data_IF_381700404821
#
_entry.id   IF_381700404821
#
_cell.length_a   1.000
_cell.length_b   1.000
_cell.length_c   1.000
_cell.angle_alpha   90.00
_cell.angle_beta   90.00
_cell.angle_gamma   90.00
#
_symmetry.space_group_name_H-M   'P 1'
#
loop_
_entity.id
_entity.type
_entity.pdbx_description
1 polymer ?
#
# COMPACT_ATOMS: atom_id res chain seq x y z
N UNK A 1 -31.96 -38.49 -30.82
CA UNK A 1 -32.04 -36.89 -30.66
C UNK A 1 -30.58 -36.46 -30.14
N UNK A 2 -30.14 -35.50 -30.78
CA UNK A 2 -28.85 -34.63 -29.96
C UNK A 2 -28.10 -35.57 -29.58
N UNK A 3 -26.45 -35.81 -29.82
CA UNK A 3 -25.81 -35.11 -30.77
C UNK A 3 -24.77 -33.54 -30.15
N UNK A 4 -23.65 -34.15 -30.13
CA UNK A 4 -22.40 -33.33 -30.10
C UNK A 4 -22.11 -32.76 -28.80
N UNK A 5 -21.21 -32.48 -27.69
CA UNK A 5 -20.11 -32.02 -28.16
C UNK A 5 -18.67 -31.97 -27.59
N UNK A 6 -17.31 -32.06 -28.22
CA UNK A 6 -15.71 -32.26 -27.40
C UNK A 6 -15.11 -31.07 -27.75
N UNK A 7 -14.41 -30.56 -25.89
CA UNK A 7 -13.74 -30.04 -26.14
C UNK A 7 -13.04 -29.64 -24.66
N UNK A 8 -11.77 -30.11 -24.51
CA UNK A 8 -10.61 -29.27 -24.86
C UNK A 8 -10.73 -28.02 -24.65
N UNK A 9 -10.75 -27.90 -22.63
CA UNK A 9 -10.14 -26.80 -22.33
C UNK A 9 -9.14 -27.49 -21.99
N UNK A 10 -8.65 -26.15 -22.89
CA UNK A 10 -6.99 -25.95 -23.21
C UNK A 10 -6.41 -25.17 -21.89
N UNK A 11 -4.86 -25.33 -22.01
CA UNK A 11 -4.38 -24.66 -20.60
C UNK A 11 -4.41 -23.06 -20.77
N UNK A 12 -5.13 -22.54 -19.70
CA UNK A 12 -5.05 -20.80 -20.15
C UNK A 12 -4.10 -20.23 -19.47
N UNK A 13 -2.78 -19.66 -19.75
CA UNK A 13 -2.02 -18.89 -19.38
C UNK A 13 -2.27 -17.98 -18.06
N UNK A 14 -1.72 -18.22 -17.03
CA UNK A 14 -1.85 -17.41 -15.74
C UNK A 14 -2.05 -15.51 -16.09
N UNK A 15 -2.79 -14.97 -15.12
CA UNK A 15 -3.28 -13.39 -15.45
C UNK A 15 -3.32 -13.26 -13.88
N UNK A 16 -2.36 -13.62 -13.32
CA UNK A 16 -2.70 -13.31 -11.69
C UNK A 16 -3.25 -11.18 -12.22
N UNK A 17 -3.85 -11.19 -11.54
CA UNK A 17 -4.62 -9.40 -11.03
C UNK A 17 -3.72 -8.68 -10.21
N UNK A 18 -3.07 -7.66 -10.72
CA UNK A 18 -1.79 -6.90 -9.66
C UNK A 18 -2.44 -6.39 -8.78
N UNK A 19 -2.03 -7.21 -7.42
CA UNK A 19 -1.92 -6.60 -6.21
C UNK A 19 -1.24 -5.28 -5.68
N UNK A 20 -2.05 -4.50 -5.69
CA UNK A 20 -0.98 -3.08 -6.04
C UNK A 20 -0.68 -2.69 -4.17
N UNK A 21 0.85 -3.42 -4.15
CA UNK A 21 1.60 -3.31 -2.82
C UNK A 21 1.81 -2.21 -2.30
N UNK A 22 1.16 -1.40 -2.22
CA UNK A 22 1.42 -0.58 -0.83
C UNK A 22 1.46 -1.16 0.46
N UNK A 23 1.82 -0.29 1.76
CA UNK A 23 2.29 -0.30 2.69
C UNK A 23 1.73 -1.13 3.39
N UNK A 24 0.70 -1.46 3.26
CA UNK A 24 -0.74 -2.45 3.34
C UNK A 24 -0.81 -3.40 2.36
N UNK A 25 -0.55 -3.69 1.76
CA UNK A 25 -0.43 -4.83 0.74
C UNK A 25 -0.01 -5.71 1.07
N UNK A 26 -0.65 -7.01 1.71
CA UNK A 26 -0.16 -8.36 1.91
C UNK A 26 -0.47 -8.96 0.76
N UNK A 27 1.15 -9.35 0.02
CA UNK A 27 1.30 -10.79 -1.07
C UNK A 27 1.68 -11.85 -0.57
N UNK A 28 -0.04 -12.27 0.08
CA UNK A 28 0.42 -13.62 0.42
C UNK A 28 -0.02 -14.80 -0.23
N UNK A 29 1.20 -15.10 -0.56
CA UNK A 29 1.47 -16.18 -1.66
C UNK A 29 2.94 -16.71 -1.39
N UNK A 30 3.52 -17.86 -0.86
CA UNK A 30 4.88 -18.29 -0.85
C UNK A 30 5.55 -19.26 0.05
N UNK A 31 4.47 -20.27 -0.56
CA UNK A 31 4.98 -21.42 -0.09
C UNK A 31 6.51 -22.05 -0.20
N UNK A 32 7.01 -22.69 0.67
CA UNK A 32 8.63 -22.87 0.97
C UNK A 32 9.05 -24.03 0.02
N UNK A 33 9.34 -23.82 -1.40
CA UNK A 33 10.06 -24.63 -1.97
C UNK A 33 11.16 -24.73 -2.58
N UNK A 34 11.64 -25.88 -1.98
CA UNK A 34 13.09 -25.93 -1.94
C UNK A 34 13.71 -26.69 -2.91
N UNK A 35 15.18 -26.06 -3.34
CA UNK A 35 16.20 -26.82 -4.05
C UNK A 35 15.88 -27.62 -5.72
N UNK A 36 16.40 -27.52 -6.49
CA UNK A 36 16.27 -28.16 -7.66
C UNK A 36 17.18 -27.68 -8.89
N UNK A 37 18.41 -28.34 -9.10
CA UNK A 37 19.26 -27.13 -10.45
C UNK A 37 20.21 -27.99 -11.28
N UNK A 38 19.73 -28.47 -11.78
CA UNK A 38 20.43 -28.75 -13.20
C UNK A 38 19.89 -28.70 -14.53
N UNK A 39 20.76 -28.51 -16.24
CA UNK A 39 22.08 -28.09 -16.04
C UNK A 39 22.34 -28.75 -17.21
N UNK A 40 23.01 -27.43 -18.18
CA UNK A 40 23.58 -27.83 -19.64
C UNK A 40 22.32 -27.02 -20.83
N UNK A 41 22.65 -26.53 -21.44
CA UNK A 41 24.32 -26.54 -22.70
C UNK A 41 24.15 -26.58 -24.11
N UNK A 42 24.88 -25.52 -24.51
CA UNK A 42 25.25 -25.46 -25.85
C UNK A 42 24.20 -25.16 -27.28
N UNK A 43 24.70 -24.69 -28.56
CA UNK A 43 25.52 -24.35 -29.07
C UNK A 43 25.09 -23.87 -30.67
N UNK A 44 25.88 -22.85 -30.87
CA UNK A 44 25.89 -22.49 -32.15
C UNK A 44 25.50 -22.46 -33.47
N UNK A 45 25.32 -21.01 -34.30
CA UNK A 45 24.82 -21.37 -35.92
C UNK A 45 23.49 -20.30 -36.09
N UNK A 46 23.71 -19.38 -37.40
CA UNK A 46 24.50 -19.15 -38.41
C UNK A 46 24.17 -17.96 -39.18
N UNK A 47 25.01 -17.80 -40.59
CA UNK A 47 25.05 -16.90 -41.23
C UNK A 47 23.35 -16.52 -42.16
N UNK A 48 22.94 -15.41 -42.82
CA UNK A 48 23.45 -14.17 -43.23
C UNK A 48 22.24 -13.49 -43.52
N UNK A 49 22.28 -12.28 -44.33
CA UNK A 49 23.09 -11.30 -45.08
C UNK A 49 22.51 -10.50 -46.18
N UNK A 50 23.08 -9.20 -46.55
CA UNK A 50 22.65 -8.51 -47.24
C UNK A 50 21.04 -7.65 -47.24
N UNK A 51 20.78 -6.72 -48.00
CA UNK A 51 21.48 -5.34 -48.76
C UNK A 51 20.54 -5.20 -49.55
N UNK A 52 20.09 -3.60 -49.29
CA UNK A 52 19.25 -2.75 -49.99
C UNK A 52 19.79 -1.27 -50.66
N UNK A 53 19.83 -0.91 -51.92
CA UNK A 53 20.48 0.33 -52.64
C UNK A 53 19.39 1.86 -52.09
N UNK A 54 20.73 2.51 -52.28
CA UNK A 54 20.08 4.27 -52.39
C UNK A 54 19.40 4.94 -53.44
N UNK A 55 19.19 6.13 -53.08
CA UNK A 55 18.19 7.30 -53.93
C UNK A 55 18.86 8.56 -53.87
N UNK A 56 19.15 9.60 -54.31
CA UNK A 56 19.50 11.03 -53.57
C UNK A 56 18.48 11.84 -53.79
N UNK A 57 18.12 12.79 -52.95
CA UNK A 57 18.21 14.50 -53.15
C UNK A 57 16.63 15.01 -52.46
N UNK A 58 17.37 15.63 -51.10
CA UNK A 58 17.08 17.00 -51.16
C UNK A 58 17.91 17.95 -50.35
N UNK A 59 18.23 19.10 -50.43
CA UNK A 59 19.41 19.98 -50.01
C UNK A 59 18.75 20.73 -48.89
N UNK A 60 19.70 21.02 -47.64
CA UNK A 60 19.64 22.12 -47.33
C UNK A 60 19.10 23.24 -46.30
N UNK A 61 18.79 23.19 -45.36
CA UNK A 61 18.17 24.21 -43.98
C UNK A 61 18.84 23.94 -42.71
N UNK A 62 19.39 24.71 -42.96
CA UNK A 62 20.17 25.00 -41.07
C UNK A 62 21.04 24.14 -40.26
N UNK A 63 22.10 24.88 -39.81
CA UNK A 63 22.90 24.39 -38.42
C UNK A 63 22.84 24.61 -37.31
N UNK A 64 23.24 22.97 -36.22
CA UNK A 64 23.22 23.47 -35.37
C UNK A 64 21.64 22.03 -34.99
N UNK A 65 22.39 21.01 -33.14
CA UNK A 65 21.69 20.23 -32.88
C UNK A 65 20.46 20.36 -32.47
N UNK A 66 19.72 21.86 -32.31
CA UNK A 66 18.42 21.83 -32.18
C UNK A 66 17.36 21.47 -33.30
N UNK A 67 17.96 21.29 -34.37
CA UNK A 67 17.55 21.12 -35.30
C UNK A 67 16.74 19.19 -35.35
N UNK A 68 17.64 18.50 -35.09
CA UNK A 68 17.80 17.38 -34.66
C UNK A 68 16.95 16.82 -33.23
N UNK A 69 16.96 17.56 -32.48
CA UNK A 69 16.39 17.61 -31.34
C UNK A 69 14.82 17.90 -31.58
N UNK A 70 14.68 18.89 -32.25
CA UNK A 70 13.10 19.16 -32.47
C UNK A 70 12.81 18.08 -33.29
N UNK A 71 13.00 17.45 -34.67
CA UNK A 71 12.96 16.51 -35.11
C UNK A 71 12.89 15.51 -34.34
N UNK A 72 13.25 15.19 -33.45
CA UNK A 72 14.08 13.90 -32.78
C UNK A 72 12.36 13.56 -31.76
N UNK A 73 12.30 14.99 -31.23
CA UNK A 73 10.79 15.35 -30.34
C UNK A 73 9.84 14.99 -31.15
N UNK A 74 9.75 15.38 -32.72
CA UNK A 74 8.31 15.43 -33.28
C UNK A 74 8.03 13.60 -33.86
N UNK A 75 9.07 13.37 -33.80
CA UNK A 75 9.67 11.64 -34.30
C UNK A 75 8.56 10.95 -32.78
N UNK A 76 9.37 11.32 -31.94
CA UNK A 76 8.46 10.61 -30.38
C UNK A 76 7.09 11.05 -30.14
N UNK A 77 6.91 12.39 -30.52
CA UNK A 77 5.03 12.78 -30.37
C UNK A 77 4.21 12.24 -31.51
N UNK A 78 4.57 11.68 -32.94
CA UNK A 78 3.86 11.15 -33.44
C UNK A 78 3.83 9.52 -33.54
N UNK A 79 5.33 9.19 -33.04
CA UNK A 79 4.94 7.56 -32.41
C UNK A 79 4.21 7.29 -31.07
N UNK A 80 3.99 8.33 -30.08
CA UNK A 80 3.22 8.41 -29.09
C UNK A 80 1.75 8.77 -29.42
N UNK A 81 1.38 9.12 -30.55
CA UNK A 81 0.34 9.73 -30.79
C UNK A 81 -0.48 8.13 -31.56
N UNK A 82 0.35 7.34 -32.26
CA UNK A 82 -0.21 6.09 -32.46
C UNK A 82 -0.44 4.84 -31.37
N UNK A 83 -0.83 5.20 -30.24
CA UNK A 83 -0.91 4.42 -29.44
C UNK A 83 -1.99 5.10 -28.79
N UNK A 84 -2.49 5.96 -29.07
CA UNK A 84 -3.77 6.68 -28.35
C UNK A 84 -5.51 5.95 -29.21
N UNK A 85 -5.92 5.27 -29.14
CA UNK A 85 -7.14 4.48 -29.95
C UNK A 85 -7.37 3.15 -29.50
N UNK A 86 -8.64 3.49 -28.97
CA UNK A 86 -8.88 1.62 -28.41
C UNK A 86 -10.30 1.83 -27.09
N UNK A 87 -11.00 2.88 -27.61
CA UNK A 87 -12.25 3.02 -26.45
C UNK A 87 -13.07 1.73 -26.49
N UNK A 88 -12.92 0.90 -25.93
CA UNK A 88 -13.74 -0.52 -26.02
C UNK A 88 -15.06 -0.51 -25.16
N UNK A 89 -16.16 0.50 -25.76
CA UNK A 89 -17.22 0.10 -24.58
C UNK A 89 -18.10 -1.18 -24.24
N UNK A 90 -17.36 -1.81 -22.93
CA UNK A 90 -17.86 -3.14 -22.81
C UNK A 90 -18.27 -2.89 -21.06
N UNK A 91 -19.74 -3.24 -21.31
CA UNK A 91 -20.73 -3.54 -20.13
C UNK A 91 -20.16 -4.59 -19.00
N UNK A 92 -19.35 -4.36 -18.01
CA UNK A 92 -18.90 -4.86 -17.26
C UNK A 92 -20.10 -5.65 -16.58
N UNK A 93 -20.81 -7.05 -16.55
CA UNK A 93 -21.04 -7.46 -15.65
C UNK A 93 -20.87 -7.90 -14.59
N UNK A 94 -21.68 -7.43 -13.17
CA UNK A 94 -20.70 -7.20 -12.33
C UNK A 94 -21.08 -8.65 -11.22
N UNK A 95 -20.71 -9.52 -11.79
CA UNK A 95 -20.65 -10.82 -11.11
C UNK A 95 -19.21 -11.17 -10.29
N UNK A 96 -18.95 -10.45 -9.62
CA UNK A 96 -17.71 -10.98 -9.00
C UNK A 96 -18.43 -11.72 -7.89
N UNK A 97 -17.51 -13.01 -7.70
CA UNK A 97 -17.59 -13.86 -6.53
C UNK A 97 -17.44 -13.57 -5.21
N UNK A 98 -18.39 -13.07 -4.45
CA UNK A 98 -18.76 -13.04 -2.88
C UNK A 98 -18.21 -13.92 -2.35
N UNK A 99 -17.03 -13.21 -1.85
CA UNK A 99 -16.28 -14.57 -1.31
C UNK A 99 -14.83 -13.63 -1.08
N UNK A 100 -13.68 -13.00 -1.63
CA UNK A 100 -12.34 -12.37 -1.33
C UNK A 100 -12.81 -11.20 -0.57
N UNK A 101 -12.48 -12.09 0.26
CA UNK A 101 -11.50 -10.99 2.19
C UNK A 101 -10.84 -9.90 1.19
N UNK A 102 -10.97 -8.79 2.06
CA UNK A 102 -9.91 -7.73 1.70
C UNK A 102 -8.09 -8.12 1.90
N UNK A 103 -7.07 -7.72 1.37
CA UNK A 103 -5.89 -8.14 1.92
C UNK A 103 -5.79 -7.08 3.04
N UNK A 104 -5.63 -8.19 3.76
CA UNK A 104 -5.11 -7.45 5.24
C UNK A 104 -3.68 -7.85 5.56
N UNK A 105 -2.97 -6.99 6.51
CA UNK A 105 -1.71 -6.79 6.90
C UNK A 105 -2.04 -6.81 8.31
N UNK A 106 -1.05 -7.52 9.23
CA UNK A 106 -1.60 -7.31 10.69
C UNK A 106 -2.33 -8.38 11.31
N UNK A 107 -2.45 -8.08 12.83
CA UNK A 107 -3.58 -8.80 13.68
C UNK A 107 -3.83 -8.52 14.85
N UNK A 108 -5.23 -7.68 14.81
CA UNK A 108 -5.55 -7.30 16.04
C UNK A 108 -4.97 -7.76 17.65
N UNK A 109 -4.85 -7.57 18.50
CA UNK A 109 -4.66 -8.03 19.92
C UNK A 109 -5.94 -8.44 20.13
N UNK A 110 -5.97 -9.68 21.09
CA UNK A 110 -7.19 -10.54 21.42
C UNK A 110 -7.74 -11.33 19.41
N UNK A 111 -7.32 -11.17 18.90
CA UNK A 111 -7.73 -11.77 17.40
C UNK A 111 -9.13 -11.33 17.23
N UNK A 112 -10.03 -10.52 17.96
CA UNK A 112 -11.21 -10.27 17.37
C UNK A 112 -10.88 -9.43 15.63
N UNK A 113 -12.25 -10.09 15.12
CA UNK A 113 -12.48 -9.27 13.87
C UNK A 113 -13.16 -8.18 13.60
N UNK A 114 -12.37 -6.83 14.31
CA UNK A 114 -12.59 -5.69 14.28
C UNK A 114 -12.27 -4.51 13.16
N UNK A 115 -13.22 -5.74 11.75
CA UNK A 115 -12.27 -5.14 10.40
C UNK A 115 -13.71 -4.78 9.61
N UNK A 116 -14.30 -4.43 10.64
CA UNK A 116 -15.86 -3.97 9.36
C UNK A 116 -16.53 -2.47 10.17
N UNK A 117 -16.44 -1.21 9.24
CA UNK A 117 -17.17 -0.16 9.49
C UNK A 117 -18.59 -0.45 9.81
N UNK A 118 -18.60 0.22 11.16
CA UNK A 118 -19.88 0.34 11.56
C UNK A 118 -21.00 1.05 11.57
N UNK A 119 -22.19 1.02 11.52
CA UNK A 119 -23.19 2.47 11.94
C UNK A 119 -22.63 3.56 12.26
N UNK A 120 -23.56 4.93 12.48
CA UNK A 120 -22.93 5.90 12.87
C UNK A 120 -23.55 5.81 14.36
N UNK A 121 -24.62 5.20 14.75
CA UNK A 121 -24.90 4.75 16.03
C UNK A 121 -24.23 3.86 16.65
N UNK A 122 -23.37 3.09 16.01
CA UNK A 122 -22.23 2.13 17.18
C UNK A 122 -20.83 2.75 16.92
N UNK A 123 -20.41 3.40 16.07
CA UNK A 123 -19.27 4.56 15.92
C UNK A 123 -19.41 5.27 17.31
N UNK A 124 -20.49 5.88 17.19
CA UNK A 124 -20.72 6.80 18.35
C UNK A 124 -20.95 6.08 20.26
N UNK A 125 -21.51 5.09 19.67
CA UNK A 125 -21.59 4.34 21.07
C UNK A 125 -20.52 3.81 21.66
N UNK A 126 -19.16 3.54 20.58
CA UNK A 126 -18.49 2.87 21.02
C UNK A 126 -17.00 4.11 21.28
N UNK A 127 -17.13 5.13 20.53
CA UNK A 127 -16.48 6.65 21.04
C UNK A 127 -17.03 6.95 22.50
N UNK A 128 -18.61 6.58 22.75
CA UNK A 128 -18.74 7.10 24.15
C UNK A 128 -18.69 6.54 25.30
N UNK A 129 -18.46 4.70 24.87
CA UNK A 129 -18.19 3.83 25.73
C UNK A 129 -16.62 3.70 26.27
N UNK A 130 -15.27 4.40 25.39
CA UNK A 130 -13.76 4.27 25.49
C UNK A 130 -13.79 6.07 26.37
N UNK A 131 -15.15 6.83 26.30
CA UNK A 131 -15.29 8.39 27.13
C UNK A 131 -15.26 7.59 28.47
N UNK A 132 -15.91 6.14 28.76
CA UNK A 132 -16.37 5.93 29.98
C UNK A 132 -15.46 5.81 31.37
N UNK A 133 -14.28 5.31 30.42
CA UNK A 133 -13.07 5.30 31.19
C UNK A 133 -11.64 5.97 30.64
N UNK A 134 -11.99 7.08 30.26
CA UNK A 134 -10.68 7.98 29.24
C UNK A 134 -11.64 9.15 29.32
N UNK A 135 -12.13 9.79 30.01
CA UNK A 135 -12.90 11.30 29.97
C UNK A 135 -11.86 12.17 29.11
N UNK A 136 -10.74 11.65 28.93
CA UNK A 136 -9.67 12.68 28.25
C UNK A 136 -9.39 12.63 26.54
N UNK A 137 -10.27 11.31 26.04
CA UNK A 137 -10.68 11.16 24.97
C UNK A 137 -11.06 12.09 24.09
N UNK A 138 -10.59 12.40 22.77
CA UNK A 138 -10.82 13.37 22.33
C UNK A 138 -10.54 12.89 20.97
N UNK A 139 -11.46 12.23 19.90
CA UNK A 139 -11.73 11.71 18.78
C UNK A 139 -10.77 12.81 17.18
N UNK A 140 -11.14 14.32 17.58
CA UNK A 140 -10.31 15.09 16.68
C UNK A 140 -9.42 15.21 16.68
N UNK A 141 -8.70 15.85 18.07
CA UNK A 141 -7.04 15.30 18.02
C UNK A 141 -6.36 13.88 17.61
N UNK A 142 -7.28 13.09 17.88
CA UNK A 142 -6.41 11.68 17.44
C UNK A 142 -6.57 11.56 16.16
N UNK A 143 -7.59 11.76 15.60
CA UNK A 143 -7.22 11.79 13.98
C UNK A 143 -6.12 12.29 13.60
N UNK A 144 -5.94 13.76 13.74
CA UNK A 144 -4.66 14.46 13.45
C UNK A 144 -3.25 13.74 13.62
N UNK A 145 -3.46 12.76 14.53
CA UNK A 145 -2.30 11.89 15.50
C UNK A 145 -2.05 10.94 14.35
N UNK A 146 -3.10 9.88 13.91
CA UNK A 146 -3.81 9.22 13.02
C UNK A 146 -3.10 9.70 11.28
N UNK A 147 -3.45 10.78 10.76
CA UNK A 147 -3.07 11.18 9.75
C UNK A 147 -1.25 11.36 9.60
N UNK A 148 -0.78 12.14 11.04
CA UNK A 148 0.69 11.69 11.12
C UNK A 148 1.38 10.29 10.86
N UNK A 149 0.83 9.21 11.90
CA UNK A 149 1.56 7.69 11.28
C UNK A 149 1.27 7.22 9.90
N UNK A 150 0.43 7.62 9.54
CA UNK A 150 0.22 7.65 8.02
C UNK A 150 1.24 7.85 6.99
N UNK A 151 1.58 9.37 7.15
CA UNK A 151 2.74 9.45 6.70
C UNK A 151 3.79 8.88 6.80
N UNK A 152 4.27 8.47 8.36
CA UNK A 152 5.60 7.98 8.92
C UNK A 152 5.80 6.31 8.60
N UNK A 153 4.82 5.69 8.39
CA UNK A 153 4.25 4.38 7.47
C UNK A 153 4.74 4.70 5.58
N UNK A 154 4.33 5.24 4.86
CA UNK A 154 4.65 5.66 3.74
C UNK A 154 6.04 6.02 3.32
N UNK A 155 6.26 7.06 4.45
CA UNK A 155 8.15 7.41 4.19
C UNK A 155 8.80 5.80 4.09
N UNK A 156 8.29 5.45 5.72
CA UNK A 156 9.47 4.51 5.62
C UNK A 156 9.32 3.03 4.99
N UNK A 157 7.82 2.91 4.11
CA UNK A 157 7.76 1.87 3.01
C UNK A 157 8.98 2.36 1.82
N UNK A 158 8.79 4.07 1.64
CA UNK A 158 9.11 4.53 -0.04
C UNK A 158 10.76 4.76 0.05
N UNK A 159 11.50 4.64 1.48
CA UNK A 159 12.32 4.63 2.13
C UNK A 159 13.20 3.65 2.09
N UNK A 160 12.17 2.29 2.30
CA UNK A 160 12.17 0.63 2.36
C UNK A 160 13.61 1.31 3.73
N UNK A 161 12.86 2.02 4.79
CA UNK A 161 13.64 1.85 6.29
C UNK A 161 11.86 2.13 7.04
N UNK A 162 11.83 0.13 7.46
CA UNK A 162 11.21 -0.26 8.74
C UNK A 162 11.84 0.37 9.88
N UNK A 163 12.83 1.34 10.13
CA UNK A 163 13.37 1.09 11.50
C UNK A 163 12.50 2.99 11.57
N UNK A 164 12.02 3.57 10.77
CA UNK A 164 11.40 4.72 10.92
C UNK A 164 9.84 4.59 11.23
N UNK A 165 8.65 3.33 10.63
CA UNK A 165 7.52 2.76 10.70
C UNK A 165 7.16 1.79 12.13
N UNK A 166 8.71 1.68 13.16
CA UNK A 166 8.91 0.76 14.34
C UNK A 166 8.09 1.93 15.79
N UNK A 167 7.76 2.90 15.06
CA UNK A 167 7.76 4.02 15.99
C UNK A 167 5.94 4.39 16.45
N UNK A 168 5.11 3.68 15.72
CA UNK A 168 3.71 3.94 15.44
C UNK A 168 3.10 2.03 15.22
N UNK A 169 4.03 1.09 14.89
CA UNK A 169 3.27 -0.05 14.84
C UNK A 169 3.32 -0.91 16.06
N UNK A 170 2.50 -2.06 16.20
CA UNK A 170 2.54 -3.25 16.95
C UNK A 170 3.46 -4.41 16.66
N UNK A 171 3.82 -5.10 17.13
CA UNK A 171 5.15 -6.10 16.69
C UNK A 171 4.36 -6.76 15.47
N UNK A 172 3.32 -7.43 15.33
CA UNK A 172 2.71 -8.18 14.06
C UNK A 172 2.87 -7.43 12.86
N UNK A 173 2.34 -6.40 12.65
CA UNK A 173 2.08 -5.15 11.37
C UNK A 173 3.72 -4.92 11.28
N UNK A 174 4.45 -4.45 12.32
CA UNK A 174 5.69 -4.22 12.19
C UNK A 174 6.55 -5.54 11.31
N UNK A 175 7.12 -6.57 11.87
CA UNK A 175 7.78 -7.14 11.31
C UNK A 175 7.40 -8.09 9.85
N UNK A 176 5.30 -8.22 9.42
CA UNK A 176 4.85 -8.12 8.35
C UNK A 176 5.51 -7.16 7.26
N UNK A 177 5.80 -5.92 7.54
CA UNK A 177 5.86 -4.40 6.95
C UNK A 177 7.15 -4.83 6.52
N UNK A 178 8.20 -4.93 7.84
CA UNK A 178 10.03 -5.39 7.00
C UNK A 178 10.14 -6.10 6.51
N UNK A 179 9.77 -7.33 6.06
CA UNK A 179 9.58 -8.55 5.81
C UNK A 179 9.35 -8.09 4.11
N UNK A 180 8.20 -7.28 4.14
CA UNK A 180 7.83 -6.34 2.79
C UNK A 180 8.98 -5.80 2.01
N UNK A 181 9.24 -5.02 3.14
CA UNK A 181 10.48 -4.18 2.80
C UNK A 181 11.93 -4.31 2.45
N UNK A 182 12.30 -5.50 3.33
CA UNK A 182 13.32 -6.77 3.03
C UNK A 182 13.40 -7.14 1.69
N UNK A 183 11.56 -7.21 1.18
CA UNK A 183 11.68 -8.30 -0.76
C UNK A 183 11.68 -7.08 -1.30
N UNK A 184 11.59 -5.98 -0.95
CA UNK A 184 11.62 -4.86 -2.00
C UNK A 184 13.34 -4.40 -2.40
N UNK A 185 14.05 -4.39 -0.78
CA UNK A 185 15.74 -4.39 -1.14
C UNK A 185 16.35 -5.39 -1.63
N UNK A 186 15.78 -6.49 -1.31
CA UNK A 186 15.88 -7.98 -1.76
C UNK A 186 16.52 -7.76 -3.68
N UNK A 187 15.22 -7.63 -3.93
CA UNK A 187 14.58 -7.25 -5.46
C UNK A 187 15.26 -6.07 -6.33
N UNK A 188 15.82 -5.15 -5.06
CA UNK A 188 16.59 -3.96 -5.93
C UNK A 188 15.40 -3.06 -6.60
N UNK A 189 14.39 -3.19 -6.41
CA UNK A 189 12.85 -2.22 -6.17
C UNK A 189 12.74 -1.43 -5.39
N UNK A 190 12.06 0.04 -5.66
CA UNK A 190 11.84 0.74 -4.83
C UNK A 190 9.92 1.08 -5.30
N UNK A 191 9.41 1.01 -3.94
CA UNK A 191 7.80 1.53 -4.27
C UNK A 191 7.91 2.84 -4.06
N UNK A 192 7.55 3.96 -4.73
CA UNK A 192 6.85 5.23 -5.23
C UNK A 192 5.72 5.93 -4.73
N UNK A 193 5.56 6.70 -4.07
CA UNK A 193 3.85 6.98 -4.49
C UNK A 193 4.00 8.34 -4.72
N UNK A 194 4.44 9.15 -5.65
CA UNK A 194 4.56 10.81 -6.20
C UNK A 194 3.14 11.04 -5.89
N UNK A 195 3.24 12.19 -5.44
CA UNK A 195 1.88 13.20 -5.08
C UNK A 195 0.75 12.58 -4.18
N UNK A 196 1.48 11.86 -2.96
CA UNK A 196 0.62 11.37 -2.06
C UNK A 196 0.23 12.40 -1.07
N UNK A 197 -1.62 12.41 -1.08
CA UNK A 197 -2.21 13.36 -0.23
C UNK A 197 -3.34 12.34 0.09
N UNK A 198 -3.55 12.36 1.27
CA UNK A 198 -4.68 12.25 2.33
C UNK A 198 -5.66 13.11 1.33
N UNK A 199 -6.67 12.78 1.33
CA UNK A 199 -7.64 13.46 0.85
C UNK A 199 -8.96 13.70 1.72
N UNK A 200 -9.28 12.74 2.69
CA UNK A 200 -10.41 12.50 4.16
C UNK A 200 -9.46 11.39 4.81
N UNK A 201 -9.71 11.60 6.26
CA UNK A 201 -9.60 10.19 6.99
C UNK A 201 -10.71 10.87 8.25
N UNK A 202 -11.38 9.48 8.27
CA UNK A 202 -12.67 9.73 9.21
C UNK A 202 -12.43 7.98 9.84
N UNK A 203 -13.08 8.12 11.11
CA UNK A 203 -13.50 7.21 12.10
C UNK A 203 -14.51 6.25 11.02
N UNK A 204 -14.67 5.21 11.25
CA UNK A 204 -15.49 4.10 10.63
C UNK A 204 -16.24 3.25 11.34
N UNK A 205 -15.04 2.91 12.88
CA UNK A 205 -15.43 2.01 13.52
C UNK A 205 -14.64 2.39 15.15
N UNK A 206 -16.04 2.33 15.86
CA UNK A 206 -14.88 2.23 17.20
C UNK A 206 -15.43 1.32 18.63
N UNK A 207 -14.73 0.93 19.29
CA UNK A 207 -15.48 -0.45 20.38
C UNK A 207 -14.49 -0.23 21.71
N UNK A 208 -14.99 -0.89 22.62
CA UNK A 208 -14.10 -1.51 23.74
C UNK A 208 -14.71 -3.16 23.52
N UNK A 209 -13.53 -3.39 23.66
CA UNK A 209 -13.37 -5.46 24.24
C UNK A 209 -13.61 -5.35 25.58
N UNK A 210 -12.96 -4.50 26.80
CA UNK A 210 -12.71 -5.04 28.05
C UNK A 210 -11.50 -5.09 28.41
N UNK A 211 -10.48 -5.46 27.22
CA UNK A 211 -9.17 -4.97 27.50
C UNK A 211 -8.43 -4.41 26.44
N UNK A 212 -9.18 -3.93 25.52
CA UNK A 212 -8.28 -2.88 24.75
C UNK A 212 -9.82 -1.94 24.44
N UNK A 213 -9.15 -0.66 24.03
CA UNK A 213 -9.75 0.39 23.00
C UNK A 213 -9.36 -0.09 21.43
N UNK A 214 -10.46 0.25 20.63
CA UNK A 214 -10.34 -0.37 18.78
C UNK A 214 -10.64 0.91 18.49
N UNK A 215 -9.90 0.81 17.69
CA UNK A 215 -10.52 2.04 16.16
C UNK A 215 -10.10 1.90 14.57
N UNK A 216 -10.91 2.08 14.08
CA UNK A 216 -10.74 1.85 12.43
C UNK A 216 -10.88 3.14 12.04
N UNK A 217 -9.65 3.72 11.44
CA UNK A 217 -10.09 5.24 10.64
C UNK A 217 -9.42 4.26 9.08
N UNK A 218 -10.60 5.25 8.07
CA UNK A 218 -10.34 5.16 6.77
C UNK A 218 -9.81 6.40 6.14
N UNK A 219 -8.83 6.22 5.67
CA UNK A 219 -8.13 6.97 5.08
C UNK A 219 -8.59 7.10 3.47
N UNK A 220 -8.67 8.12 2.97
CA UNK A 220 -9.03 8.32 1.12
C UNK A 220 -7.70 9.37 1.04
N UNK A 221 -7.04 8.49 0.05
CA UNK A 221 -5.96 8.98 -0.52
C UNK A 221 -5.83 8.77 -1.99
N UNK A 222 -5.06 10.06 -2.71
CA UNK A 222 -4.60 9.80 -3.73
C UNK A 222 -3.32 10.17 -3.74
N UNK A 223 -2.79 9.32 -4.94
CA UNK A 223 -0.85 8.99 -5.47
C UNK A 223 -0.88 8.54 -6.53
N UNK A 224 0.51 8.29 -7.29
CA UNK A 224 0.77 7.54 -8.16
C UNK A 224 1.67 6.61 -7.62
N UNK A 225 0.95 5.43 -7.92
CA UNK A 225 1.59 4.35 -6.93
C UNK A 225 2.19 3.03 -8.20
N UNK A 226 3.83 3.30 -7.91
CA UNK A 226 4.29 2.60 -9.08
C UNK A 226 5.40 2.21 -8.01
N UNK A 227 6.40 1.11 -9.06
CA UNK A 227 7.87 0.54 -8.40
C UNK A 227 8.64 0.73 -9.99
N UNK A 228 9.78 1.37 -9.00
CA UNK A 228 11.43 1.45 -10.02
C UNK A 228 12.03 0.46 -9.75
N UNK A 229 12.74 -0.01 -10.96
CA UNK A 229 14.14 -0.84 -10.22
C UNK A 229 15.14 0.57 -10.21
N UNK A 230 15.92 -0.35 -9.15
CA UNK A 230 16.47 1.05 -8.67
C UNK A 230 18.15 0.88 -9.77
N UNK A 231 18.20 -0.17 -10.70
CA UNK A 231 19.82 -0.03 -11.04
C UNK A 231 19.17 0.84 -12.51
N UNK A 232 18.52 0.79 -13.15
CA UNK A 232 18.05 1.77 -14.59
C UNK A 232 17.17 2.51 -14.25
N UNK A 233 16.21 2.74 -13.00
CA UNK A 233 14.81 3.83 -12.90
C UNK A 233 13.77 3.38 -13.48
N UNK A 234 13.49 2.40 -14.70
CA UNK A 234 12.64 2.06 -15.34
C UNK A 234 11.10 1.55 -13.67
N UNK A 235 10.19 2.06 -14.75
CA UNK A 235 8.72 1.54 -13.93
C UNK A 235 8.84 0.17 -13.86
N UNK A 236 8.28 -0.88 -13.42
CA UNK A 236 8.19 -2.49 -13.49
C UNK A 236 6.92 -2.74 -12.85
N UNK A 237 6.26 -2.00 -12.28
CA UNK A 237 4.65 -2.43 -11.58
C UNK A 237 4.38 -0.59 -11.15
N UNK A 238 3.27 -0.68 -11.86
CA UNK A 238 2.48 0.73 -12.04
C UNK A 238 2.67 2.01 -12.34
N UNK A 239 2.10 2.99 -12.36
CA UNK A 239 2.09 3.83 -13.34
C UNK A 239 2.44 5.47 -13.05
N UNK A 240 2.94 6.16 -13.23
CA UNK A 240 2.60 7.45 -12.71
C UNK A 240 1.56 8.43 -13.19
N UNK A 241 0.58 7.76 -13.74
CA UNK A 241 -0.87 8.55 -12.99
C UNK A 241 -1.54 8.63 -11.15
N UNK A 242 -1.87 9.65 -11.16
CA UNK A 242 -2.24 10.26 -10.01
C UNK A 242 -3.59 9.91 -9.44
N UNK A 243 -3.82 8.83 -9.13
CA UNK A 243 -5.38 7.70 -8.90
C UNK A 243 -5.84 7.78 -7.68
N UNK A 244 -6.69 7.95 -7.31
CA UNK A 244 -8.18 7.69 -5.80
C UNK A 244 -7.30 6.09 -5.73
N UNK A 245 -7.51 5.99 -3.97
CA UNK A 245 -7.38 4.81 -3.23
C UNK A 245 -7.60 4.94 -1.94
N UNK A 246 -8.21 4.11 -1.49
CA UNK A 246 -8.25 3.93 0.24
C UNK A 246 -7.94 2.22 1.04
N UNK A 247 -7.84 2.94 2.23
CA UNK A 247 -7.05 1.64 3.60
C UNK A 247 -7.85 1.92 4.55
N UNK A 248 -8.31 1.01 5.66
CA UNK A 248 -8.96 1.20 6.64
C UNK A 248 -7.49 0.59 7.34
N UNK A 249 -7.33 1.44 8.46
CA UNK A 249 -6.28 0.95 9.53
C UNK A 249 -6.88 1.21 10.58
N UNK A 250 -6.32 0.10 11.30
CA UNK A 250 -7.29 -0.59 12.82
C UNK A 250 -5.85 0.00 13.74
N UNK A 251 -6.34 0.46 14.89
CA UNK A 251 -5.21 1.06 15.58
C UNK A 251 -5.79 0.48 17.27
N UNK A 252 -5.14 0.24 18.21
CA UNK A 252 -5.76 -0.68 19.66
C UNK A 252 -4.44 0.08 20.53
N UNK A 253 -5.61 0.06 21.68
CA UNK A 253 -4.79 0.28 22.98
C UNK A 253 -5.33 -0.38 24.07
N UNK A 254 -4.24 -0.83 25.63
CA UNK A 254 -5.62 -1.12 26.46
C UNK A 254 -6.58 -0.16 27.06
N UNK A 255 -7.46 -0.48 27.30
CA UNK A 255 -9.09 0.27 27.83
C UNK A 255 -8.54 0.82 28.91
N UNK A 256 -7.35 0.54 29.41
CA UNK A 256 -6.96 1.08 31.33
C UNK A 256 -5.66 2.15 30.68
N UNK A 257 -5.61 2.24 29.13
CA UNK A 257 -4.74 3.16 29.49
C UNK A 257 -5.70 4.32 28.97
N UNK A 258 -4.98 5.42 28.87
CA UNK A 258 -5.62 7.37 29.77
C UNK A 258 -5.09 8.32 28.46
N UNK A 259 -5.66 8.94 28.22
CA UNK A 259 -5.45 10.17 27.16
C UNK A 259 -4.22 10.89 27.71
N UNK A 260 -3.20 11.04 26.97
CA UNK A 260 -1.93 11.86 27.80
C UNK A 260 -2.07 13.37 27.20
N UNK A 261 -2.21 14.06 28.22
CA UNK A 261 -2.40 15.97 27.38
C UNK A 261 -0.92 16.05 27.37
N UNK A 262 -0.14 15.23 27.65
CA UNK A 262 1.55 16.19 27.06
C UNK A 262 1.47 15.65 25.66
N UNK A 263 0.60 14.78 25.08
CA UNK A 263 1.35 14.11 23.86
C UNK A 263 2.04 12.46 23.82
N UNK A 264 1.56 11.31 23.48
CA UNK A 264 2.11 10.25 23.15
C UNK A 264 2.92 10.09 22.16
N UNK A 265 2.14 8.44 21.76
CA UNK A 265 3.08 8.37 20.25
C UNK A 265 3.02 9.32 18.99
N UNK A 266 1.79 9.22 18.81
CA UNK A 266 0.89 9.93 17.89
C UNK A 266 1.44 11.16 17.69
N UNK A 267 1.88 11.93 18.65
CA UNK A 267 2.53 13.53 18.88
C UNK A 267 4.32 13.41 19.36
N UNK A 268 4.79 12.08 18.99
CA UNK A 268 6.00 11.35 19.13
C UNK A 268 6.97 11.77 20.04
N UNK A 269 5.95 11.34 21.12
CA UNK A 269 6.57 11.09 22.38
C UNK A 269 6.52 9.34 23.04
N UNK A 270 7.64 9.46 24.50
CA UNK A 270 7.15 8.23 24.75
C UNK A 270 6.15 8.59 25.64
N UNK A 271 5.15 7.60 25.58
CA UNK A 271 3.87 8.02 26.96
C UNK A 271 4.64 7.48 28.52
N UNK A 272 5.66 6.83 28.66
CA UNK A 272 5.82 6.25 30.10
C UNK A 272 6.84 7.17 30.45
N UNK A 273 7.75 8.31 29.56
CA UNK A 273 8.71 8.82 30.45
C UNK A 273 8.65 10.49 29.38
N UNK A 274 8.18 10.90 28.44
CA UNK A 274 8.02 12.42 27.80
C UNK A 274 9.02 12.19 27.14
N UNK A 275 10.22 11.57 27.05
CA UNK A 275 11.40 12.10 26.53
C UNK A 275 10.62 12.32 24.42
N UNK A 276 11.34 12.42 23.50
CA UNK A 276 11.20 12.33 22.76
C UNK A 276 11.12 10.59 21.59
N UNK A 277 10.21 10.18 21.20
CA UNK A 277 10.03 9.07 20.17
C UNK A 277 11.06 8.35 19.55
N UNK A 278 11.97 7.65 20.55
CA UNK A 278 13.05 6.99 19.56
C UNK A 278 13.01 5.60 19.99
N UNK A 279 12.74 4.36 19.65
CA UNK A 279 12.51 2.88 19.32
C UNK A 279 13.28 2.24 19.06
N UNK A 280 13.49 0.93 20.00
CA UNK A 280 14.42 -0.04 19.19
C UNK A 280 13.56 -1.26 18.54
N UNK A 281 14.07 -1.73 17.38
CA UNK A 281 13.38 -3.30 16.97
C UNK A 281 12.46 -3.83 17.64
N UNK A 282 12.74 -3.99 19.30
CA UNK A 282 11.92 -4.57 20.24
C UNK A 282 11.08 -3.96 20.54
N UNK A 283 10.23 -2.70 20.16
CA UNK A 283 9.39 -1.97 20.97
C UNK A 283 9.39 -0.95 22.13
N UNK A 284 10.90 -1.56 22.93
CA UNK A 284 11.38 -0.73 23.72
C UNK A 284 11.99 0.47 23.35
N UNK A 285 11.48 1.57 24.24
CA UNK A 285 11.52 3.11 24.35
C UNK A 285 13.31 3.29 24.62
N UNK A 286 14.26 4.02 24.02
CA UNK A 286 15.87 3.86 24.03
C UNK A 286 15.93 4.53 25.34
N UNK A 287 15.50 5.58 25.88
CA UNK A 287 15.56 6.13 27.14
C UNK A 287 15.03 5.54 28.08
N UNK A 288 13.81 5.09 28.13
CA UNK A 288 13.50 4.61 29.75
C UNK A 288 13.26 2.67 29.90
N UNK A 289 13.64 2.59 28.74
CA UNK A 289 13.55 1.08 28.54
C UNK A 289 12.31 0.13 28.35
N UNK A 290 11.02 0.69 28.71
CA UNK A 290 9.81 0.46 28.49
C UNK A 290 9.28 -0.17 27.33
N UNK A 291 8.57 -1.55 27.05
CA UNK A 291 8.13 -2.10 26.19
C UNK A 291 6.93 -0.91 26.23
N UNK A 292 6.65 0.38 24.74
CA UNK A 292 5.96 0.90 24.43
C UNK A 292 4.85 0.83 23.31
N UNK A 293 5.24 -0.31 22.53
CA UNK A 293 4.22 -1.43 21.36
C UNK A 293 3.32 -2.07 21.09
N UNK A 294 3.57 -2.66 22.91
CA UNK A 294 2.10 -3.37 23.22
C UNK A 294 0.72 -3.00 22.73
N UNK A 295 0.97 -1.58 22.90
CA UNK A 295 -0.40 -0.49 23.45
C UNK A 295 -1.22 -0.69 24.63
N UNK A 296 -0.43 -0.77 25.57
CA UNK A 296 -0.47 -0.87 27.02
C UNK A 296 -0.46 0.75 27.78
N UNK A 297 -0.07 2.17 26.79
CA UNK A 297 0.19 2.93 26.92
C UNK A 297 -0.81 4.00 26.40
N UNK A 298 -0.81 3.66 24.60
CA UNK A 298 -1.37 4.36 24.16
C UNK A 298 -1.35 3.72 22.53
N UNK A 299 -2.09 4.32 21.39
CA UNK A 299 -2.71 3.70 20.15
C UNK A 299 -1.08 3.29 19.08
N UNK A 300 -1.46 2.25 19.06
CA UNK A 300 -0.47 1.76 17.81
C UNK A 300 -1.12 0.89 16.70
N UNK A 301 -0.71 0.99 15.26
CA UNK A 301 -1.42 0.39 14.61
C UNK A 301 -0.99 -0.93 14.68
N UNK A 302 -2.14 -2.06 14.51
CA UNK A 302 -2.45 -3.73 14.65
C UNK A 302 -2.13 -4.25 13.71
N UNK A 303 -3.16 -3.20 12.21
CA UNK A 303 -3.72 -3.48 11.00
C UNK A 303 -4.10 -2.97 10.33
N UNK A 304 -3.83 -3.05 9.06
CA UNK A 304 -3.65 -2.10 7.59
C UNK A 304 -4.95 -3.35 6.61
N UNK A 305 -5.99 -2.63 6.16
CA UNK A 305 -7.01 -3.83 5.36
C UNK A 305 -7.57 -3.13 4.13
N UNK A 306 -6.34 -3.44 2.86
CA UNK A 306 -7.13 -2.46 1.76
C UNK A 306 -8.56 -2.71 1.03
N UNK A 307 -9.36 -1.65 0.70
CA UNK A 307 -10.65 -1.72 0.38
C UNK A 307 -10.76 -1.93 -0.88
N UNK A 308 -12.15 -2.53 -1.47
CA UNK A 308 -11.96 -2.68 -2.99
C UNK A 308 -12.14 -1.79 -4.01
N UNK A 309 -12.91 -0.81 -4.04
CA UNK A 309 -12.83 0.63 -4.37
C UNK A 309 -13.21 1.89 -3.59
N UNK A 310 -12.89 3.16 -4.13
CA UNK A 310 -13.49 4.01 -3.72
C UNK A 310 -15.01 4.99 -3.50
N UNK A 311 -15.33 4.09 -4.62
CA UNK A 311 -17.09 4.08 -4.91
C UNK A 311 -17.40 3.45 -3.51
N UNK A 312 -17.04 1.97 -3.40
CA UNK A 312 -17.52 1.00 -2.10
C UNK A 312 -16.93 2.03 -1.29
N UNK A 313 -15.70 2.25 -0.81
CA UNK A 313 -15.02 3.04 0.71
C UNK A 313 -16.24 4.16 0.78
N UNK A 314 -16.79 5.20 -0.23
CA UNK A 314 -17.40 6.40 -0.22
C UNK A 314 -18.89 6.04 0.31
N UNK A 315 -19.48 4.98 0.14
CA UNK A 315 -21.13 4.36 -0.32
C UNK A 315 -20.86 3.66 1.56
N UNK A 316 -19.51 3.29 2.18
CA UNK A 316 -19.49 2.64 3.37
C UNK A 316 -19.25 3.36 4.25
N UNK A 317 -19.11 5.10 4.17
CA UNK A 317 -18.88 5.69 5.56
C UNK A 317 -19.72 5.65 6.10
N UNK A 318 -19.97 5.87 7.69
CA UNK A 318 -21.20 5.94 8.81
C UNK A 318 -21.42 7.78 8.67
N UNK A 319 -22.34 8.07 8.39
CA UNK A 319 -23.37 8.86 8.64
C UNK A 319 -24.50 8.94 9.37
#
# INVERSE_FOLDING_TARGET
>A
MLSSLQLLASEGSLQFAVLLGRAGGGSGGGSFGGGGSSGGGGFFGGSSGGGVGGGAGLAVLFFGGFGMWVVFMIIRMLIRRSQGGGMSNSGVDSTLPTGMAPAAMGETFGGGETARASTAVELTAGIDEIKTHDSAFDPDALITGLQASFYVVQQGWSERRPDLTRSVMADAIWNAHRMQIDGYTRSKQTNLMDGLAIQYANLVAASCDGHHDSIVIRFFVQSADYVTDDQTGKVVRGHKNLEPWCEDWVYQRSARAKTNPEGGLLQRKCPNCGAPLDVEDTGACKFCRAPIMGGDQDWVLVRIDQLPSWEWAMSNIPR
#
